data_IF_988454442692
#
_entry.id   IF_988454442692
#
_cell.length_a   1.000
_cell.length_b   1.000
_cell.length_c   1.000
_cell.angle_alpha   90.00
_cell.angle_beta   90.00
_cell.angle_gamma   90.00
#
_symmetry.space_group_name_H-M   'P 1'
#
loop_
_entity.id
_entity.type
_entity.pdbx_description
1 polymer ?
#
# COMPACT_ATOMS: atom_id res chain seq x y z
N UNK A 1 1.69 -8.14 16.74
CA UNK A 1 2.63 -7.99 16.11
C UNK A 1 2.38 -8.57 14.54
N UNK A 2 1.43 -7.23 13.92
CA UNK A 2 1.72 -8.05 12.20
C UNK A 2 2.75 -7.73 11.67
N UNK A 3 3.63 -8.88 10.88
CA UNK A 3 4.70 -8.18 10.18
C UNK A 3 4.60 -7.60 9.38
N UNK A 4 5.16 -6.64 9.05
CA UNK A 4 5.30 -5.98 8.26
C UNK A 4 5.24 -6.91 6.69
N UNK A 5 4.30 -7.18 5.96
CA UNK A 5 4.54 -7.82 4.88
C UNK A 5 4.49 -6.77 3.77
N UNK A 6 5.86 -6.84 3.58
CA UNK A 6 6.48 -6.42 2.07
C UNK A 6 5.85 -7.04 1.19
N UNK A 7 5.29 -6.58 0.21
CA UNK A 7 4.59 -7.38 -1.55
C UNK A 7 5.44 -6.97 -2.12
N UNK A 8 6.22 -7.57 -2.65
CA UNK A 8 6.91 -7.30 -4.10
C UNK A 8 6.13 -7.49 -5.37
N UNK A 9 6.53 -6.79 -6.01
CA UNK A 9 5.46 -6.73 -7.74
C UNK A 9 6.37 -6.10 -8.82
N UNK A 10 7.54 -6.89 -9.18
CA UNK A 10 8.64 -5.94 -10.48
C UNK A 10 8.99 -5.28 -9.54
N UNK A 11 10.02 -4.06 -10.11
CA UNK A 11 10.65 -3.30 -9.27
C UNK A 11 10.26 -2.67 -7.99
N UNK A 12 8.77 -3.04 -7.57
CA UNK A 12 8.41 -2.38 -6.58
C UNK A 12 7.82 -2.94 -4.82
N UNK A 13 8.68 -2.48 -4.19
CA UNK A 13 8.01 -2.62 -2.69
C UNK A 13 6.67 -2.45 -2.31
N UNK A 14 5.66 -2.93 -2.03
CA UNK A 14 4.37 -2.60 -1.65
C UNK A 14 4.53 -3.11 0.25
N UNK A 15 4.75 -1.86 0.79
CA UNK A 15 4.16 -2.32 2.39
C UNK A 15 2.47 -2.14 2.80
N UNK A 16 1.95 -2.66 2.65
CA UNK A 16 0.00 -2.08 2.99
C UNK A 16 0.43 -2.52 4.63
N UNK A 17 -0.84 -1.72 4.96
CA UNK A 17 -0.86 -1.42 6.83
C UNK A 17 -2.41 -1.37 6.28
N UNK A 18 -2.68 -1.73 7.73
CA UNK A 18 -4.44 -0.69 8.08
C UNK A 18 -4.08 -0.17 9.55
N UNK A 19 -5.30 1.17 9.55
CA UNK A 19 -5.46 1.72 10.82
C UNK A 19 -6.58 1.61 11.33
N UNK A 20 -6.68 1.23 13.05
CA UNK A 20 -8.19 1.45 13.26
C UNK A 20 -8.52 2.15 13.89
N UNK A 21 -9.83 3.11 12.70
CA UNK A 21 -10.49 3.95 12.78
C UNK A 21 -11.38 4.53 13.91
N UNK A 22 -11.82 5.53 14.45
CA UNK A 22 -12.59 5.84 15.17
C UNK A 22 -14.13 5.20 15.71
N UNK A 23 -14.61 4.48 14.48
CA UNK A 23 -16.01 4.34 13.68
C UNK A 23 -15.59 2.45 14.11
N UNK A 24 -14.38 1.65 14.67
CA UNK A 24 -13.85 1.04 14.62
C UNK A 24 -14.33 -0.09 13.42
N UNK A 25 -14.11 0.78 12.35
CA UNK A 25 -13.65 0.35 10.95
C UNK A 25 -12.09 0.26 10.63
N UNK A 26 -11.14 -0.24 9.78
CA UNK A 26 -10.32 -0.45 9.69
C UNK A 26 -9.83 1.08 8.11
N UNK A 27 -8.67 1.66 8.43
CA UNK A 27 -8.71 2.54 7.10
C UNK A 27 -7.27 1.85 6.43
N UNK A 28 -7.58 1.41 5.13
CA UNK A 28 -6.06 1.36 3.97
C UNK A 28 -4.92 1.62 4.30
N UNK A 29 -3.50 1.91 4.37
CA UNK A 29 -2.66 2.26 4.19
C UNK A 29 -1.79 1.37 3.10
N UNK A 30 -0.84 2.29 2.29
CA UNK A 30 0.07 1.60 1.20
C UNK A 30 0.89 2.77 1.60
N UNK A 31 2.66 2.09 1.79
CA UNK A 31 3.32 2.29 1.47
C UNK A 31 4.25 1.94 0.38
N UNK A 32 4.60 2.44 -0.80
CA UNK A 32 5.09 2.26 -1.94
C UNK A 32 6.06 2.67 -2.42
N UNK A 33 7.06 2.17 -2.66
CA UNK A 33 8.71 2.07 -2.46
C UNK A 33 8.89 1.79 -4.52
N UNK A 34 10.22 2.56 -4.63
CA UNK A 34 10.84 1.60 -6.27
C UNK A 34 12.22 2.54 -6.23
N UNK A 35 12.84 1.10 -6.06
CA UNK A 35 14.39 1.10 -6.44
C UNK A 35 14.84 1.31 -7.28
N UNK A 36 15.36 2.32 -7.21
CA UNK A 36 16.17 2.81 -9.00
C UNK A 36 17.75 3.38 -8.25
N UNK A 37 18.41 1.94 -8.41
CA UNK A 37 19.77 1.27 -8.79
C UNK A 37 20.60 1.71 -6.87
N UNK A 38 21.45 1.89 -6.76
CA UNK A 38 22.16 1.42 -5.49
C UNK A 38 21.89 2.59 -4.21
N UNK A 39 21.14 3.57 -4.45
CA UNK A 39 20.43 5.14 -3.50
C UNK A 39 19.29 5.51 -3.73
N UNK A 40 18.70 5.11 -4.96
CA UNK A 40 17.71 6.36 -5.38
C UNK A 40 15.94 5.86 -4.73
N UNK A 41 15.77 5.58 -3.54
CA UNK A 41 14.38 4.72 -3.12
C UNK A 41 13.59 5.59 -3.33
N UNK A 42 12.44 5.84 -4.05
CA UNK A 42 11.54 6.41 -4.09
C UNK A 42 10.09 6.14 -3.55
N UNK A 43 9.70 6.90 -2.66
CA UNK A 43 8.33 6.07 -1.77
C UNK A 43 7.57 7.12 -1.86
N UNK A 44 6.29 6.52 -2.21
CA UNK A 44 5.11 7.50 -2.17
C UNK A 44 4.09 6.59 -1.02
N UNK A 45 3.67 7.54 -0.13
CA UNK A 45 2.27 6.71 1.06
C UNK A 45 1.19 7.66 0.70
N UNK A 46 0.18 6.45 0.88
CA UNK A 46 -1.26 6.70 -0.05
C UNK A 46 -1.59 6.27 1.69
N UNK A 47 -2.53 6.91 2.52
CA UNK A 47 -3.21 7.21 3.33
C UNK A 47 -4.50 6.87 3.78
N UNK A 48 -5.23 5.97 4.24
CA UNK A 48 -6.62 5.70 4.21
C UNK A 48 -7.66 6.17 3.45
N UNK A 49 -7.68 5.23 2.41
CA UNK A 49 -8.29 4.74 1.35
C UNK A 49 -9.29 4.52 0.98
N UNK A 50 -10.43 4.54 2.15
CA UNK A 50 -11.20 3.37 2.57
C UNK A 50 -11.61 2.71 4.35
N UNK A 51 -13.17 2.85 4.28
CA UNK A 51 -13.01 2.31 5.81
C UNK A 51 -13.65 0.63 5.34
N UNK A 52 -13.00 -0.25 6.19
CA UNK A 52 -13.55 -2.48 5.88
C UNK A 52 -13.63 -2.63 7.14
N UNK A 53 -14.15 -3.49 7.35
CA UNK A 53 -14.46 -4.10 8.56
C UNK A 53 -13.94 -5.23 8.88
N UNK A 54 -12.74 -5.31 8.69
CA UNK A 54 -11.42 -5.83 9.15
C UNK A 54 -10.29 -5.63 8.56
N UNK A 55 -8.94 -6.03 9.53
CA UNK A 55 -7.73 -5.76 9.33
C UNK A 55 -7.31 -6.03 7.36
N UNK A 56 -8.00 -7.20 7.59
CA UNK A 56 -7.40 -8.53 6.38
C UNK A 56 -7.87 -7.68 5.43
N UNK A 57 -9.08 -7.08 5.47
CA UNK A 57 -9.55 -6.90 3.95
C UNK A 57 -9.08 -5.39 3.74
N UNK A 58 -8.69 -4.23 4.89
CA UNK A 58 -8.14 -2.97 4.70
C UNK A 58 -6.54 -3.45 3.79
N UNK A 59 -5.65 -4.52 3.95
CA UNK A 59 -4.52 -4.95 3.95
C UNK A 59 -4.75 -5.54 2.49
N UNK A 60 -5.74 -6.51 2.47
CA UNK A 60 -5.88 -7.24 0.61
C UNK A 60 -6.15 -6.01 -0.28
N UNK A 61 -6.98 -5.18 0.26
CA UNK A 61 -7.34 -3.77 -0.43
C UNK A 61 -6.31 -2.64 -0.96
N UNK A 62 -5.42 -2.40 0.09
CA UNK A 62 -4.33 -2.00 0.00
C UNK A 62 -3.20 -2.50 -0.96
N UNK A 63 -3.04 -3.66 -0.96
CA UNK A 63 -2.09 -4.22 -2.05
C UNK A 63 -2.64 -4.30 -3.31
N UNK A 64 -4.28 -4.94 -3.81
CA UNK A 64 -4.82 -4.41 -5.24
C UNK A 64 -4.42 -3.37 -5.21
N UNK A 65 -4.57 -2.22 -4.51
CA UNK A 65 -4.46 -1.05 -5.30
C UNK A 65 -3.08 -0.56 -5.60
N UNK A 66 -2.59 -0.92 -4.77
CA UNK A 66 -0.66 -0.58 -5.07
C UNK A 66 -0.39 -1.67 -6.49
N UNK A 67 -0.63 -2.77 -7.21
CA UNK A 67 -0.39 -3.29 -7.96
C UNK A 67 -1.57 -2.98 -8.94
N UNK A 68 -2.61 -2.49 -9.22
CA UNK A 68 -3.75 -1.88 -9.61
C UNK A 68 -2.48 -0.20 -10.35
N UNK A 69 -1.91 0.32 -9.25
CA UNK A 69 -1.14 1.48 -9.85
C UNK A 69 0.43 1.04 -10.34
N UNK A 70 0.90 0.30 -10.01
CA UNK A 70 1.90 0.13 -10.88
C UNK A 70 1.63 -0.98 -11.90
N UNK A 71 0.48 -1.37 -12.54
CA UNK A 71 0.20 -1.86 -13.53
C UNK A 71 -0.29 -0.53 -15.11
N UNK A 72 -0.23 0.63 -13.91
CA UNK A 72 -1.48 1.94 -14.49
C UNK A 72 -2.67 1.66 -15.07
N UNK A 73 -3.21 0.86 -14.25
CA UNK A 73 -5.03 0.75 -14.13
C UNK A 73 -5.17 1.97 -13.19
N UNK A 74 -4.72 2.12 -12.01
CA UNK A 74 -4.78 3.45 -11.25
C UNK A 74 -3.91 4.43 -11.53
N UNK A 75 -4.48 5.68 -11.46
CA UNK A 75 -3.87 6.96 -12.31
C UNK A 75 -2.71 7.01 -11.60
N UNK A 76 -1.93 7.75 -12.41
CA UNK A 76 -0.32 8.30 -11.90
C UNK A 76 0.69 8.38 -10.61
N UNK A 77 1.08 6.83 -11.18
CA UNK A 77 2.18 6.54 -10.74
C UNK A 77 3.61 7.58 -10.59
N UNK A 78 3.53 8.24 -9.71
CA UNK A 78 4.38 9.46 -9.76
C UNK A 78 5.72 9.23 -9.19
N UNK A 79 6.24 8.08 -9.48
CA UNK A 79 7.88 7.31 -8.50
C UNK A 79 8.25 6.90 -10.27
#
# INVERSE_FOLDING_TARGET
>A
MTRDRIVMHGDYDLAPSAELLPDNTYGAQLLLSRYRGVDETRTQRFASFGAFPTEREAIDHAIAYGVDMIDGRKGGLEI
#
